data_IF_602182938370
#
_entry.id   IF_602182938370
#
_cell.length_a   1.000
_cell.length_b   1.000
_cell.length_c   1.000
_cell.angle_alpha   90.00
_cell.angle_beta   90.00
_cell.angle_gamma   90.00
#
_symmetry.space_group_name_H-M   'P 1'
#
loop_
_entity.id
_entity.type
_entity.pdbx_description
1 polymer ?
#
# COMPACT_ATOMS: atom_id res chain seq x y z
N UNK A 1 -16.49 -14.30 -11.83
CA UNK A 1 -14.97 -15.56 -11.39
C UNK A 1 -14.14 -15.42 -11.81
N UNK A 2 -13.29 -14.74 -12.88
CA UNK A 2 -12.64 -14.90 -13.43
C UNK A 2 -11.29 -13.75 -12.11
N UNK A 3 -11.80 -12.66 -11.38
CA UNK A 3 -11.10 -12.03 -10.54
C UNK A 3 -11.09 -12.63 -9.00
N UNK A 4 -11.82 -13.13 -9.04
CA UNK A 4 -12.02 -14.04 -7.62
C UNK A 4 -10.89 -15.24 -7.90
N UNK A 5 -10.79 -15.82 -9.16
CA UNK A 5 -10.24 -17.34 -8.51
C UNK A 5 -8.72 -16.36 -8.79
N UNK A 6 -8.05 -15.51 -8.98
CA UNK A 6 -6.76 -14.98 -9.33
C UNK A 6 -6.92 -14.57 -8.11
N UNK A 7 -7.68 -14.04 -7.36
CA UNK A 7 -7.66 -13.60 -5.82
C UNK A 7 -7.07 -14.38 -4.91
N UNK A 8 -8.00 -15.62 -5.28
CA UNK A 8 -8.05 -16.74 -4.15
C UNK A 8 -6.80 -17.10 -4.30
N UNK A 9 -5.81 -17.70 -5.85
CA UNK A 9 -5.13 -18.44 -5.75
C UNK A 9 -3.52 -17.28 -4.90
N UNK A 10 -3.70 -16.07 -5.37
CA UNK A 10 -2.95 -15.11 -4.64
C UNK A 10 -3.23 -15.01 -3.07
N UNK A 11 -4.40 -15.54 -2.45
CA UNK A 11 -4.39 -15.20 -0.41
C UNK A 11 -3.96 -15.98 -0.60
N UNK A 12 -3.87 -17.68 -0.97
CA UNK A 12 -3.41 -18.82 -0.71
C UNK A 12 -1.96 -19.14 -0.44
N UNK A 13 -1.38 -18.25 -1.34
CA UNK A 13 0.00 -18.01 -1.70
C UNK A 13 0.45 -16.74 -0.38
N UNK A 14 -0.29 -16.56 0.33
CA UNK A 14 0.17 -15.25 0.90
C UNK A 14 0.30 -15.49 2.64
N UNK A 15 1.09 -15.32 3.17
CA UNK A 15 1.80 -15.19 4.28
C UNK A 15 0.36 -15.33 5.10
N UNK A 16 0.01 -15.72 6.17
CA UNK A 16 -1.02 -15.28 7.36
C UNK A 16 -0.45 -13.83 7.98
N UNK A 17 -1.65 -13.04 7.88
CA UNK A 17 -1.63 -12.00 9.10
C UNK A 17 -0.41 -11.90 10.26
N UNK A 18 -0.86 -12.73 11.12
CA UNK A 18 0.06 -13.18 12.80
C UNK A 18 1.22 -13.65 11.73
N UNK A 19 1.72 -13.84 11.32
CA UNK A 19 3.06 -13.92 11.08
C UNK A 19 3.89 -12.48 10.00
N UNK A 20 2.76 -12.16 9.42
CA UNK A 20 3.37 -11.08 8.93
C UNK A 20 3.81 -9.83 9.66
N UNK A 21 3.56 -9.81 10.96
CA UNK A 21 3.90 -9.06 12.37
C UNK A 21 4.89 -9.67 12.84
N UNK A 22 5.50 -10.65 12.72
CA UNK A 22 6.90 -11.71 12.96
C UNK A 22 8.38 -10.91 11.84
N UNK A 23 8.52 -9.84 12.75
CA UNK A 23 10.17 -9.62 11.95
C UNK A 23 11.35 -10.70 11.28
N UNK A 24 11.20 -11.69 11.80
CA UNK A 24 12.34 -12.76 11.82
C UNK A 24 11.79 -13.27 10.87
N UNK A 25 10.15 -13.94 10.63
CA UNK A 25 9.53 -14.38 9.06
C UNK A 25 9.35 -13.22 8.33
N UNK A 26 9.44 -12.17 8.19
CA UNK A 26 9.30 -11.65 7.22
C UNK A 26 10.95 -11.09 6.52
N UNK A 27 11.57 -11.37 6.77
CA UNK A 27 13.25 -10.99 6.60
C UNK A 27 13.71 -11.57 5.72
N UNK A 28 13.37 -11.97 4.56
CA UNK A 28 14.79 -12.48 3.29
C UNK A 28 14.94 -12.12 2.50
N UNK A 29 16.42 -11.74 2.89
CA UNK A 29 17.78 -11.13 2.16
C UNK A 29 17.47 -12.18 0.44
N UNK A 30 17.49 -11.40 -0.61
CA UNK A 30 17.54 -12.28 -1.56
C UNK A 30 18.99 -10.89 -2.86
N UNK A 31 19.31 -11.69 -3.55
CA UNK A 31 20.13 -10.96 -4.29
C UNK A 31 19.44 -10.80 -6.09
N UNK A 32 19.46 -10.12 -6.72
CA UNK A 32 18.94 -9.93 -8.22
C UNK A 32 18.88 -11.46 -8.59
N UNK A 33 20.00 -12.56 -8.57
CA UNK A 33 20.17 -13.37 -9.26
C UNK A 33 19.15 -14.32 -8.62
N UNK A 34 19.04 -14.40 -6.86
CA UNK A 34 18.32 -14.87 -6.07
C UNK A 34 16.66 -14.71 -6.89
N UNK A 35 15.98 -13.18 -6.98
CA UNK A 35 14.86 -13.06 -7.15
C UNK A 35 14.55 -13.34 -8.71
N UNK A 36 15.27 -13.75 -9.39
CA UNK A 36 15.48 -14.08 -10.96
C UNK A 36 15.01 -15.81 -10.88
N UNK A 37 15.48 -16.10 -10.23
CA UNK A 37 15.24 -17.82 -9.51
C UNK A 37 13.86 -18.01 -8.82
N UNK A 38 13.35 -17.06 -7.90
CA UNK A 38 12.41 -17.11 -7.53
C UNK A 38 11.18 -16.76 -7.98
N UNK A 39 10.56 -15.96 -8.79
CA UNK A 39 10.38 -15.73 -10.16
C UNK A 39 10.63 -14.80 -11.26
N UNK A 40 10.83 -15.86 -12.34
CA UNK A 40 11.65 -16.38 -13.32
C UNK A 40 10.81 -15.21 -14.60
N UNK A 41 9.13 -15.29 -14.17
CA UNK A 41 8.52 -14.69 -15.21
C UNK A 41 8.23 -13.21 -14.86
N UNK A 42 9.31 -12.78 -14.02
CA UNK A 42 9.31 -11.60 -13.55
C UNK A 42 10.48 -11.01 -14.58
N UNK A 43 10.28 -9.69 -15.31
CA UNK A 43 11.21 -9.07 -15.67
C UNK A 43 11.78 -7.74 -14.68
N UNK A 44 12.70 -8.83 -13.64
CA UNK A 44 13.76 -7.69 -12.81
C UNK A 44 14.45 -6.69 -13.10
N UNK A 45 15.15 -6.81 -13.97
CA UNK A 45 15.83 -5.81 -14.27
C UNK A 45 15.17 -4.47 -14.61
N UNK A 46 13.85 -4.45 -15.79
CA UNK A 46 12.92 -3.69 -15.84
C UNK A 46 12.28 -3.52 -14.87
N UNK A 47 12.08 -4.14 -14.09
CA UNK A 47 10.87 -3.42 -12.71
C UNK A 47 11.44 -2.43 -11.52
N UNK A 48 12.75 -3.11 -11.40
CA UNK A 48 13.78 -2.37 -10.16
C UNK A 48 14.33 -1.13 -11.49
N UNK A 49 14.46 -1.29 -12.56
CA UNK A 49 14.91 0.22 -13.30
C UNK A 49 13.57 1.28 -12.95
N UNK A 50 12.76 0.71 -12.89
CA UNK A 50 11.44 1.65 -12.80
C UNK A 50 11.33 1.73 -11.66
N UNK A 51 11.40 1.45 -10.59
CA UNK A 51 11.68 1.41 -8.79
C UNK A 51 13.03 2.62 -8.69
N UNK A 52 13.59 2.65 -9.61
CA UNK A 52 15.12 2.89 -9.02
C UNK A 52 16.17 2.60 -7.84
N UNK A 53 15.64 1.15 -7.96
CA UNK A 53 16.10 -0.21 -6.95
C UNK A 53 16.99 -0.80 -7.32
N UNK A 54 17.86 -0.41 -8.92
CA UNK A 54 18.71 -1.33 -9.66
C UNK A 54 20.28 -1.62 -8.91
N UNK A 55 20.35 -0.39 -8.20
CA UNK A 55 21.79 0.04 -7.29
C UNK A 55 21.93 -0.92 -6.27
N UNK A 56 20.82 -1.27 -5.76
CA UNK A 56 20.87 -2.53 -4.34
C UNK A 56 21.29 -3.70 -4.72
N UNK A 57 22.62 -4.25 -3.45
CA UNK A 57 22.70 -5.00 -3.36
C UNK A 57 21.88 -6.08 -3.20
N UNK A 58 21.16 -6.02 -2.19
CA UNK A 58 20.05 -7.18 -2.11
C UNK A 58 19.02 -6.07 -1.78
N UNK A 59 17.62 -7.60 -2.10
CA UNK A 59 16.36 -6.86 -1.74
C UNK A 59 15.76 -7.46 -0.78
N UNK A 60 14.65 -7.28 0.02
CA UNK A 60 14.04 -7.74 1.34
C UNK A 60 12.73 -8.46 0.20
N UNK A 61 12.56 -10.01 0.13
CA UNK A 61 10.94 -10.39 0.12
C UNK A 61 10.77 -10.93 0.92
N UNK A 62 9.58 -10.32 1.46
CA UNK A 62 8.53 -10.61 2.04
C UNK A 62 7.71 -11.76 3.21
N UNK A 63 7.36 -12.14 1.48
CA UNK A 63 6.29 -13.13 1.07
C UNK A 63 6.85 -13.91 -0.35
N UNK A 64 8.08 -14.73 0.31
CA UNK A 64 9.16 -15.44 -1.44
C UNK A 64 7.35 -16.82 -1.83
N UNK A 65 6.70 -17.65 -0.73
CA UNK A 65 5.88 -17.92 -1.62
C UNK A 65 4.99 -17.31 -2.42
N UNK A 66 4.15 -15.95 -2.29
CA UNK A 66 3.56 -15.31 -3.00
C UNK A 66 3.86 -14.82 -4.57
N UNK A 67 5.18 -14.55 -4.02
CA UNK A 67 6.25 -14.30 -5.50
C UNK A 67 6.28 -15.27 -6.26
N UNK A 68 6.62 -16.86 -5.52
CA UNK A 68 6.69 -18.14 -6.61
C UNK A 68 5.24 -18.63 -7.24
N UNK A 69 4.20 -18.21 -6.46
CA UNK A 69 2.96 -18.40 -7.29
C UNK A 69 2.83 -17.14 -8.13
N UNK A 70 2.51 -15.70 -7.99
CA UNK A 70 2.24 -14.85 -9.14
C UNK A 70 3.20 -14.88 -9.93
N UNK A 71 4.45 -15.52 -9.77
CA UNK A 71 5.16 -16.03 -11.30
C UNK A 71 4.94 -16.81 -12.17
N UNK A 72 4.01 -18.22 -11.37
CA UNK A 72 3.68 -19.23 -11.73
C UNK A 72 2.40 -18.73 -12.57
N UNK A 73 1.46 -18.32 -12.12
CA UNK A 73 0.19 -17.34 -12.75
C UNK A 73 0.24 -16.91 -13.98
N UNK A 74 1.69 -15.99 -13.81
CA UNK A 74 2.18 -14.82 -14.76
C UNK A 74 1.93 -16.20 -16.26
N UNK A 75 2.41 -17.38 -16.12
CA UNK A 75 2.51 -17.72 -17.28
C UNK A 75 1.16 -19.24 -17.43
N UNK A 76 0.59 -19.10 -16.54
CA UNK A 76 -0.73 -20.26 -16.33
C UNK A 76 -1.90 -19.47 -16.70
N UNK A 77 -2.19 -18.45 -16.78
CA UNK A 77 -3.38 -17.55 -16.55
C UNK A 77 -3.41 -16.67 -17.80
N UNK A 78 -4.15 -16.53 -18.54
CA UNK A 78 -4.66 -16.45 -20.24
C UNK A 78 -4.81 -13.93 -20.02
N UNK A 79 -3.79 -13.35 -20.79
CA UNK A 79 -3.80 -12.70 -21.39
C UNK A 79 -5.05 -11.64 -21.07
N UNK A 80 -6.32 -12.16 -21.61
CA UNK A 80 -8.08 -11.72 -21.60
C UNK A 80 -7.94 -11.74 -19.74
N UNK A 81 -7.81 -12.69 -19.36
CA UNK A 81 -8.07 -13.02 -17.40
C UNK A 81 -6.79 -12.09 -16.90
N UNK A 82 -5.76 -11.32 -17.60
CA UNK A 82 -5.29 -10.55 -16.43
C UNK A 82 -5.59 -9.05 -16.92
N UNK A 83 -5.83 -8.87 -18.06
CA UNK A 83 -6.78 -7.77 -17.96
C UNK A 83 -8.10 -7.17 -17.65
N UNK A 84 -8.78 -7.95 -17.42
CA UNK A 84 -10.14 -8.30 -16.53
C UNK A 84 -9.30 -8.13 -15.30
N UNK A 85 -8.92 -8.88 -14.34
CA UNK A 85 -7.99 -8.48 -13.07
C UNK A 85 -7.60 -7.30 -13.01
N UNK A 86 -6.75 -6.49 -13.89
CA UNK A 86 -6.83 -5.66 -13.97
C UNK A 86 -7.46 -4.41 -13.88
N UNK A 87 -8.35 -4.62 -15.34
CA UNK A 87 -9.62 -3.42 -15.25
C UNK A 87 -10.49 -3.58 -13.85
N UNK A 88 -10.48 -4.42 -13.29
CA UNK A 88 -11.17 -4.37 -11.91
C UNK A 88 -10.53 -3.61 -11.06
N UNK A 89 -9.35 -3.64 -10.43
CA UNK A 89 -8.33 -3.19 -9.59
C UNK A 89 -8.44 -1.64 -10.14
N UNK A 90 -8.10 -1.14 -11.07
CA UNK A 90 -8.11 0.22 -11.32
C UNK A 90 -9.71 0.72 -11.35
N UNK A 91 -10.51 0.24 -12.03
CA UNK A 91 -11.67 0.80 -11.61
C UNK A 91 -12.05 0.79 -10.31
N UNK A 92 -11.82 -0.36 -9.56
CA UNK A 92 -12.15 -0.43 -8.01
C UNK A 92 -11.49 0.89 -7.13
N UNK A 93 -9.93 0.72 -7.56
CA UNK A 93 -9.11 2.15 -6.81
C UNK A 93 -9.55 3.21 -6.77
N UNK A 94 -10.09 3.78 -8.50
CA UNK A 94 -10.80 5.08 -8.54
C UNK A 94 -11.78 5.20 -8.75
N UNK A 95 -12.73 4.09 -8.08
CA UNK A 95 -14.14 3.76 -7.71
C UNK A 95 -14.88 5.45 -7.06
N UNK A 96 -14.36 6.22 -6.14
CA UNK A 96 -14.63 7.17 -5.54
C UNK A 96 -14.47 8.42 -6.32
N UNK A 97 -13.31 8.45 -7.20
CA UNK A 97 -13.67 9.46 -8.30
C UNK A 97 -14.42 9.15 -9.76
N UNK A 98 -15.28 8.24 -9.63
CA UNK A 98 -15.60 7.51 -10.46
C UNK A 98 -17.66 8.48 -10.50
N UNK A 99 -18.09 7.75 -11.90
CA UNK A 99 -19.83 8.69 -11.33
C UNK A 99 -20.40 7.67 -10.38
N UNK A 100 -21.54 8.71 -9.87
CA UNK A 100 -21.90 8.17 -8.90
C UNK A 100 -23.01 6.61 -8.13
N UNK A 101 -22.82 5.74 -9.09
CA UNK A 101 -23.05 4.69 -9.71
C UNK A 101 -21.89 3.64 -8.47
N UNK A 102 -20.70 3.70 -9.00
CA UNK A 102 -19.19 3.14 -8.41
C UNK A 102 -19.07 3.72 -6.80
N UNK A 103 -19.54 5.20 -7.05
CA UNK A 103 -19.26 5.27 -5.21
C UNK A 103 -20.26 4.95 -4.34
N UNK A 104 -21.48 4.71 -5.19
CA UNK A 104 -22.46 4.34 -4.02
C UNK A 104 -21.77 2.89 -3.69
N UNK A 105 -21.74 1.95 -4.94
CA UNK A 105 -21.47 0.43 -5.04
C UNK A 105 -20.13 0.03 -4.11
N UNK A 106 -18.94 1.25 -4.10
CA UNK A 106 -18.03 1.19 -3.24
C UNK A 106 -18.01 1.20 -1.79
N UNK A 107 -18.86 2.26 -1.18
CA UNK A 107 -19.58 2.48 -0.07
C UNK A 107 -20.61 1.48 0.52
N UNK A 108 -21.57 0.70 -0.36
CA UNK A 108 -21.97 -0.14 0.05
C UNK A 108 -21.46 -1.42 0.95
N UNK A 109 -20.35 -1.64 -0.42
CA UNK A 109 -19.12 -2.76 0.07
C UNK A 109 -18.60 -2.63 1.12
N UNK A 110 -17.48 -1.96 0.92
CA UNK A 110 -16.61 -1.39 2.08
C UNK A 110 -17.09 -0.19 3.43
N UNK A 111 -17.74 0.45 2.84
CA UNK A 111 -18.22 1.24 3.69
C UNK A 111 -19.16 0.50 5.17
N UNK A 112 -20.47 0.16 4.44
CA UNK A 112 -21.59 -0.35 4.94
C UNK A 112 -21.35 -1.90 5.49
N UNK A 113 -20.79 -2.59 4.59
CA UNK A 113 -20.51 -3.93 4.57
C UNK A 113 -19.65 -4.60 5.79
N UNK A 114 -18.05 -3.84 5.15
CA UNK A 114 -17.58 -4.59 5.80
C UNK A 114 -16.62 -3.29 7.23
N UNK A 115 -17.16 -2.07 7.29
CA UNK A 115 -16.66 -1.55 8.09
C UNK A 115 -17.93 -1.13 9.40
N UNK A 116 -19.23 -1.26 8.85
CA UNK A 116 -20.22 -1.09 9.27
C UNK A 116 -20.96 0.28 9.31
N UNK A 117 -20.07 1.61 8.39
CA UNK A 117 -20.50 2.93 8.29
C UNK A 117 -22.15 3.11 8.30
N UNK A 118 -22.81 3.57 8.55
CA UNK A 118 -24.02 4.04 8.33
C UNK A 118 -24.23 4.46 7.34
N UNK A 119 -23.34 6.22 6.99
CA UNK A 119 -23.88 7.04 6.19
C UNK A 119 -22.28 7.42 5.43
N UNK A 120 -22.76 7.70 4.27
CA UNK A 120 -21.40 8.41 3.49
C UNK A 120 -21.15 9.86 4.16
N UNK A 121 -20.01 10.10 3.83
CA UNK A 121 -19.49 11.51 3.86
C UNK A 121 -20.25 12.50 3.07
N UNK A 122 -20.29 13.76 3.28
CA UNK A 122 -20.72 14.62 2.40
C UNK A 122 -19.53 14.62 1.57
N UNK A 123 -20.04 15.21 -0.10
CA UNK A 123 -19.00 15.23 -0.80
C UNK A 123 -17.86 16.51 -0.41
N UNK A 124 -18.13 17.22 0.09
CA UNK A 124 -16.82 17.98 0.24
C UNK A 124 -16.09 17.44 1.35
N UNK A 125 -16.49 16.56 1.85
CA UNK A 125 -15.73 16.04 3.30
C UNK A 125 -14.75 14.90 2.57
N UNK A 126 -15.52 13.88 1.23
CA UNK A 126 -14.56 13.37 0.41
C UNK A 126 -13.48 14.01 -0.44
N UNK A 127 -14.27 14.94 -1.13
CA UNK A 127 -12.74 16.14 -1.67
C UNK A 127 -11.99 16.39 -0.87
N UNK A 128 -12.25 16.88 0.21
CA UNK A 128 -11.46 17.88 1.56
C UNK A 128 -10.01 16.74 1.53
N UNK A 129 -10.93 15.50 2.19
CA UNK A 129 -9.86 13.99 1.88
C UNK A 129 -8.77 13.61 1.12
N UNK A 130 -9.34 13.79 -0.15
CA UNK A 130 -8.69 13.56 -1.58
C UNK A 130 -7.49 14.99 -1.55
N UNK A 131 -7.86 16.00 -1.53
CA UNK A 131 -6.84 16.89 -1.71
C UNK A 131 -6.14 17.10 -0.52
N UNK A 132 -6.06 17.10 0.58
CA UNK A 132 -5.01 16.91 1.91
C UNK A 132 -4.27 15.36 1.83
N UNK A 133 -4.93 14.26 1.46
CA UNK A 133 -3.99 12.97 0.45
C UNK A 133 -3.23 13.37 -0.76
N UNK A 134 -3.04 14.45 -1.62
CA UNK A 134 -2.31 14.85 -2.12
C UNK A 134 -1.74 16.21 -1.98
N UNK A 135 -2.00 16.99 -1.35
CA UNK A 135 -1.28 18.53 -1.32
C UNK A 135 -1.47 18.62 0.46
N UNK A 136 -1.22 17.95 1.34
CA UNK A 136 -1.61 18.00 2.71
C UNK A 136 -0.43 18.78 3.35
N UNK A 137 0.99 18.32 2.72
CA UNK A 137 2.23 19.33 2.71
C UNK A 137 1.99 20.56 2.68
N UNK A 138 1.86 21.19 1.62
CA UNK A 138 1.49 22.55 0.98
C UNK A 138 0.26 23.10 1.86
N UNK A 139 -0.68 22.76 1.98
CA UNK A 139 -2.19 23.01 3.04
C UNK A 139 -1.13 23.30 4.51
N UNK A 140 -0.84 22.03 4.69
CA UNK A 140 -0.01 22.11 6.32
C UNK A 140 0.73 23.40 6.25
N UNK A 141 1.59 23.60 5.45
CA UNK A 141 2.62 25.24 5.64
C UNK A 141 1.39 25.99 5.63
N UNK A 142 0.63 26.41 4.93
CA UNK A 142 -0.14 27.69 5.35
C UNK A 142 -1.15 27.74 6.62
N UNK A 143 -1.37 26.28 7.39
CA UNK A 143 -2.20 26.37 8.16
C UNK A 143 -1.36 26.83 9.55
N UNK A 144 0.21 26.18 9.08
CA UNK A 144 1.52 26.16 10.17
C UNK A 144 1.60 28.04 9.97
N UNK A 145 2.01 28.61 9.29
CA UNK A 145 1.80 29.90 9.24
C UNK A 145 0.79 31.06 9.80
N UNK A 146 -0.40 30.97 9.77
CA UNK A 146 -1.57 30.88 10.08
C UNK A 146 -1.58 30.25 11.92
N UNK A 147 -1.53 29.27 12.25
CA UNK A 147 -1.91 29.01 13.15
C UNK A 147 -1.42 28.03 14.46
N UNK A 148 0.20 28.01 14.14
CA UNK A 148 0.70 27.27 14.87
C UNK A 148 2.22 28.39 15.14
N UNK A 149 1.95 29.02 15.67
CA UNK A 149 3.26 30.32 16.61
C UNK A 149 4.45 29.98 16.87
N UNK A 150 5.66 30.00 16.59
CA UNK A 150 6.84 30.05 17.35
C UNK A 150 7.22 28.96 18.25
N UNK A 151 6.31 29.56 19.63
CA UNK A 151 6.48 29.30 21.03
C UNK A 151 5.71 27.70 21.26
N UNK A 152 5.14 27.63 19.91
CA UNK A 152 4.24 25.91 20.22
C UNK A 152 5.14 25.26 19.67
N UNK A 153 5.64 25.58 17.85
CA UNK A 153 6.81 25.13 17.78
C UNK A 153 8.08 24.66 18.87
N UNK A 154 8.29 25.33 19.42
CA UNK A 154 9.68 25.55 20.45
C UNK A 154 8.87 24.08 21.47
N UNK A 155 8.02 24.35 22.23
CA UNK A 155 7.44 23.37 22.87
C UNK A 155 7.77 21.65 22.45
N UNK A 156 6.90 21.92 21.20
CA UNK A 156 7.23 20.40 20.46
C UNK A 156 8.43 20.03 20.25
N UNK A 157 9.66 20.53 19.83
CA UNK A 157 11.11 20.62 19.82
C UNK A 157 11.36 19.68 20.94
N UNK A 158 11.38 20.74 22.02
CA UNK A 158 11.36 19.87 23.39
C UNK A 158 10.89 18.81 24.07
N UNK A 159 9.72 18.84 23.13
CA UNK A 159 8.89 17.14 23.62
C UNK A 159 9.88 16.28 23.28
N UNK A 160 10.17 16.25 21.85
CA UNK A 160 11.22 15.44 21.07
C UNK A 160 12.22 14.89 21.67
N UNK A 161 13.04 16.29 22.15
CA UNK A 161 14.38 15.89 22.55
C UNK A 161 14.10 14.95 23.70
N UNK A 162 13.17 15.67 25.12
CA UNK A 162 12.65 14.67 26.20
C UNK A 162 12.66 13.05 25.76
N UNK A 163 11.84 12.86 24.49
CA UNK A 163 11.53 11.70 24.37
C UNK A 163 12.65 10.96 23.61
N UNK A 164 13.89 11.30 22.98
CA UNK A 164 14.85 10.94 22.52
C UNK A 164 15.90 10.71 23.54
N UNK A 165 16.08 11.48 24.87
CA UNK A 165 16.91 11.04 26.19
C UNK A 165 16.18 9.83 26.39
N UNK A 166 14.55 9.86 26.45
CA UNK A 166 14.14 9.10 27.35
C UNK A 166 13.96 7.31 26.91
N UNK A 167 14.24 7.43 25.21
CA UNK A 167 14.92 6.06 24.74
C UNK A 167 16.53 5.62 24.78
N UNK A 168 16.93 6.95 24.94
CA UNK A 168 18.88 6.51 25.46
C UNK A 168 19.20 6.06 26.12
N UNK A 169 18.25 6.62 27.43
CA UNK A 169 18.27 5.91 28.91
C UNK A 169 17.70 4.80 29.07
N UNK A 170 16.99 3.95 28.18
CA UNK A 170 16.22 2.52 28.30
C UNK A 170 17.44 1.66 27.59
N UNK A 171 18.33 1.80 26.62
CA UNK A 171 18.86 0.86 25.96
C UNK A 171 20.41 1.23 26.65
#
# INVERSE_FOLDING_TARGET
DTVLGIETELAKASMKKEDMRDPEKIYHKYTLAKLKKLAPAVDWPKYLKRIQGEKATYYLVMQPDFFKEASRMLESITLPEWKAYLTFHVVNDFSSALSEPFVRQTFSFYGKTLMGTESMKPLWRRVLATVNGGLGECIGKLYVERHFPPEAKKKMDLLVDDLFTAYETRM
#
